data_IF_527699916344
#
_entry.id   IF_527699916344
#
_cell.length_a   1.000
_cell.length_b   1.000
_cell.length_c   1.000
_cell.angle_alpha   90.00
_cell.angle_beta   90.00
_cell.angle_gamma   90.00
#
_symmetry.space_group_name_H-M   'P 1'
#
loop_
_entity.id
_entity.type
_entity.pdbx_description
1 polymer ?
#
# COMPACT_ATOMS: atom_id res chain seq x y z
N UNK A 1 -36.26 -60.58 42.23
CA UNK A 1 -35.43 -59.19 42.18
C UNK A 1 -33.94 -59.11 41.51
N UNK A 2 -33.18 -59.55 42.28
CA UNK A 2 -31.85 -59.05 41.73
C UNK A 2 -31.65 -59.43 40.43
N UNK A 3 -32.01 -60.21 39.85
CA UNK A 3 -31.69 -60.59 38.15
C UNK A 3 -32.63 -59.20 37.28
N UNK A 4 -33.74 -59.14 37.51
CA UNK A 4 -34.55 -57.59 36.63
C UNK A 4 -33.54 -56.32 37.41
N UNK A 5 -33.28 -56.60 38.29
CA UNK A 5 -32.49 -54.99 38.71
C UNK A 5 -31.48 -55.09 37.40
N UNK A 6 -30.66 -56.38 37.39
CA UNK A 6 -29.25 -56.02 36.73
C UNK A 6 -29.56 -55.83 35.15
N UNK A 7 -30.39 -56.68 34.96
CA UNK A 7 -31.17 -56.32 33.38
C UNK A 7 -31.20 -54.66 32.93
N UNK A 8 -31.81 -54.04 33.78
CA UNK A 8 -32.44 -52.66 33.88
C UNK A 8 -31.34 -52.22 34.04
N UNK A 9 -30.23 -52.03 34.31
CA UNK A 9 -29.05 -51.45 34.75
C UNK A 9 -28.07 -51.42 33.62
N UNK A 10 -28.08 -52.51 32.35
CA UNK A 10 -27.29 -53.23 31.57
C UNK A 10 -28.02 -52.21 30.44
N UNK A 11 -29.16 -51.99 30.23
CA UNK A 11 -29.71 -51.53 28.88
C UNK A 11 -29.65 -50.13 29.80
N UNK A 12 -29.33 -49.62 30.38
CA UNK A 12 -29.47 -47.94 30.38
C UNK A 12 -28.44 -47.85 30.14
N UNK A 13 -27.33 -48.59 30.65
CA UNK A 13 -25.54 -48.48 30.49
C UNK A 13 -25.38 -48.63 28.80
N UNK A 14 -26.15 -49.17 27.80
CA UNK A 14 -25.92 -48.98 26.40
C UNK A 14 -26.52 -47.98 26.17
N UNK A 15 -27.73 -47.99 26.33
CA UNK A 15 -28.84 -46.50 25.58
C UNK A 15 -27.53 -45.16 26.41
N UNK A 16 -26.63 -45.22 27.37
CA UNK A 16 -26.19 -43.87 26.92
C UNK A 16 -25.03 -43.93 26.48
N UNK A 17 -24.46 -45.11 25.98
CA UNK A 17 -23.27 -45.41 25.28
C UNK A 17 -23.45 -44.84 23.53
N UNK A 18 -24.80 -45.05 23.27
CA UNK A 18 -25.04 -44.84 22.14
C UNK A 18 -25.50 -43.53 21.97
N UNK A 19 -25.77 -42.72 22.90
CA UNK A 19 -26.27 -41.26 22.74
C UNK A 19 -24.94 -40.45 23.02
N UNK A 20 -23.98 -41.22 23.69
CA UNK A 20 -22.68 -40.78 23.59
C UNK A 20 -22.09 -40.05 22.42
N UNK A 21 -21.71 -41.42 22.03
CA UNK A 21 -21.73 -41.53 20.36
C UNK A 21 -22.27 -40.42 19.31
N UNK A 22 -23.57 -40.46 19.36
CA UNK A 22 -24.08 -39.56 18.49
C UNK A 22 -23.92 -38.07 18.76
N UNK A 23 -23.37 -37.86 20.54
CA UNK A 23 -22.95 -36.31 20.42
C UNK A 23 -21.82 -36.12 19.76
N UNK A 24 -20.74 -37.50 19.86
CA UNK A 24 -19.63 -36.59 19.71
C UNK A 24 -19.59 -36.68 18.29
N UNK A 25 -20.00 -37.71 17.39
CA UNK A 25 -19.69 -37.53 16.02
C UNK A 25 -20.72 -36.08 15.27
N UNK A 26 -21.47 -35.39 15.74
CA UNK A 26 -22.17 -34.30 15.78
C UNK A 26 -21.16 -33.18 16.51
N UNK A 27 -20.33 -33.16 17.24
CA UNK A 27 -19.68 -32.36 17.61
C UNK A 27 -18.31 -32.22 16.65
N UNK A 28 -18.02 -33.38 16.09
CA UNK A 28 -16.74 -33.65 15.54
C UNK A 28 -16.74 -32.64 14.31
N UNK A 29 -17.76 -33.13 13.59
CA UNK A 29 -18.17 -32.64 12.17
C UNK A 29 -18.35 -30.84 12.43
N UNK A 30 -18.90 -30.16 13.50
CA UNK A 30 -19.08 -28.66 13.99
C UNK A 30 -17.84 -28.19 14.13
N UNK A 31 -16.34 -28.97 14.61
CA UNK A 31 -15.49 -28.64 15.10
C UNK A 31 -14.24 -28.64 13.45
N UNK A 32 -14.48 -29.15 12.68
CA UNK A 32 -13.49 -29.06 11.65
C UNK A 32 -13.92 -27.90 10.67
N UNK A 33 -15.62 -27.40 10.24
CA UNK A 33 -15.67 -26.26 9.69
C UNK A 33 -15.47 -25.09 9.97
N UNK A 34 -15.27 -24.90 11.20
CA UNK A 34 -15.59 -23.69 12.48
C UNK A 34 -14.07 -23.58 12.01
N UNK A 35 -12.97 -24.34 12.22
CA UNK A 35 -11.93 -23.76 12.77
C UNK A 35 -10.91 -24.00 11.35
N UNK A 36 -11.29 -24.47 10.38
CA UNK A 36 -10.82 -24.15 8.80
C UNK A 36 -11.07 -22.63 8.53
N UNK A 37 -11.92 -22.14 8.37
CA UNK A 37 -12.90 -20.98 8.50
C UNK A 37 -11.79 -19.56 9.05
N UNK A 38 -11.49 -20.31 10.42
CA UNK A 38 -11.13 -18.86 11.17
C UNK A 38 -8.93 -19.40 11.01
N UNK A 39 -8.65 -20.66 10.35
CA UNK A 39 -6.97 -20.61 9.50
C UNK A 39 -7.21 -19.67 8.64
N UNK A 40 -8.09 -19.76 7.72
CA UNK A 40 -8.52 -18.98 6.47
C UNK A 40 -8.52 -17.74 6.82
N UNK A 41 -9.31 -17.11 7.44
CA UNK A 41 -9.21 -15.95 7.82
C UNK A 41 -8.05 -14.87 8.44
N UNK A 42 -7.29 -16.08 9.49
CA UNK A 42 -6.06 -15.60 9.76
C UNK A 42 -4.83 -15.97 8.80
N UNK A 43 -4.95 -16.77 7.88
CA UNK A 43 -4.20 -16.63 6.51
C UNK A 43 -4.22 -15.45 5.98
N UNK A 44 -5.60 -15.12 5.36
CA UNK A 44 -5.91 -14.33 4.95
C UNK A 44 -5.44 -13.31 5.32
N UNK A 45 -5.55 -12.05 6.56
CA UNK A 45 -5.24 -11.01 7.02
C UNK A 45 -3.59 -11.39 7.26
N UNK A 46 -3.16 -12.02 7.50
CA UNK A 46 -1.48 -12.53 7.66
C UNK A 46 -0.85 -11.97 5.79
N UNK A 47 -1.38 -12.12 4.81
CA UNK A 47 -1.09 -12.36 3.67
C UNK A 47 -1.07 -10.54 3.34
N UNK A 48 -2.45 -10.40 3.46
CA UNK A 48 -2.87 -8.80 3.44
C UNK A 48 -1.90 -7.78 4.05
N UNK A 49 -1.53 -8.38 5.24
CA UNK A 49 -0.67 -7.84 6.02
C UNK A 49 1.16 -7.95 5.39
N UNK A 50 1.24 -9.16 5.12
CA UNK A 50 3.02 -8.77 4.30
C UNK A 50 2.40 -8.70 2.92
N UNK A 51 1.61 -8.16 2.06
CA UNK A 51 1.73 -7.55 0.65
C UNK A 51 1.65 -5.94 1.22
N UNK A 52 0.96 -5.88 2.35
CA UNK A 52 1.29 -4.12 2.85
C UNK A 52 2.13 -4.03 3.02
N UNK A 53 3.41 -5.04 3.85
CA UNK A 53 4.21 -4.32 4.14
C UNK A 53 5.70 -4.42 2.97
N UNK A 54 5.50 -5.43 2.28
CA UNK A 54 6.11 -5.81 0.69
C UNK A 54 6.00 -4.57 0.23
N UNK A 55 4.66 -4.14 -0.31
CA UNK A 55 4.41 -2.97 -1.10
C UNK A 55 5.11 -1.65 -0.23
N UNK A 56 5.27 -1.98 0.75
CA UNK A 56 5.74 -0.39 1.68
C UNK A 56 7.05 -0.16 1.85
N UNK A 57 7.36 -1.37 2.15
CA UNK A 57 9.21 -1.49 2.72
C UNK A 57 9.98 -1.09 1.07
N UNK A 58 9.72 -1.13 0.02
CA UNK A 58 10.04 -0.63 -1.18
C UNK A 58 9.96 0.57 -1.58
N UNK A 59 9.33 1.56 -1.33
CA UNK A 59 9.19 2.98 -1.68
C UNK A 59 10.42 3.49 -0.88
N UNK A 60 11.53 3.59 -1.95
CA UNK A 60 12.50 4.37 -2.31
C UNK A 60 11.86 5.25 -2.84
N UNK A 61 12.44 6.47 -1.96
CA UNK A 61 11.79 8.19 -2.29
C UNK A 61 12.27 7.77 -3.80
N UNK A 62 11.55 8.04 -4.43
CA UNK A 62 11.29 8.19 -6.35
C UNK A 62 12.35 9.59 -6.39
N UNK A 63 13.76 9.89 -6.63
CA UNK A 63 13.99 10.65 -6.95
C UNK A 63 14.25 11.41 -8.03
N UNK A 64 13.38 12.22 -8.16
CA UNK A 64 12.54 12.62 -9.45
C UNK A 64 14.25 13.41 -10.17
N UNK A 65 14.28 12.69 -11.47
CA UNK A 65 15.35 13.43 -12.38
C UNK A 65 14.84 14.29 -13.42
N UNK A 66 15.55 15.58 -12.56
CA UNK A 66 15.27 16.83 -13.56
C UNK A 66 16.48 17.01 -14.78
N UNK A 67 16.26 17.63 -16.00
CA UNK A 67 16.83 18.21 -16.94
C UNK A 67 17.17 19.95 -16.87
N UNK A 68 18.28 20.53 -16.64
CA UNK A 68 18.45 21.85 -16.70
C UNK A 68 18.04 22.35 -18.37
N UNK A 69 17.30 23.56 -18.23
CA UNK A 69 17.16 23.58 -19.49
C UNK A 69 17.49 25.00 -19.56
N UNK A 70 18.05 25.80 -19.03
CA UNK A 70 19.24 26.96 -18.73
C UNK A 70 19.94 26.99 -17.24
N UNK A 71 21.22 27.68 -18.13
CA UNK A 71 22.29 27.96 -16.78
C UNK A 71 21.91 28.23 -15.67
N UNK A 72 21.69 27.87 -14.78
CA UNK A 72 20.95 27.98 -12.91
C UNK A 72 21.75 27.91 -12.39
N UNK A 73 22.45 28.69 -11.88
CA UNK A 73 23.41 28.78 -10.26
C UNK A 73 22.77 27.72 -9.16
N UNK A 74 24.06 27.43 -8.52
CA UNK A 74 23.13 26.31 -7.40
C UNK A 74 23.71 27.29 -6.22
N UNK A 75 22.42 27.27 -5.56
CA UNK A 75 22.61 28.29 -4.43
C UNK A 75 22.52 27.26 -2.99
N UNK A 76 23.78 27.56 -2.07
CA UNK A 76 23.91 27.23 -0.90
C UNK A 76 22.72 27.09 0.34
N UNK A 77 21.88 28.39 0.61
CA UNK A 77 20.53 28.50 0.99
C UNK A 77 19.28 28.39 0.32
N UNK A 78 17.88 28.35 0.48
CA UNK A 78 16.80 28.40 -0.17
C UNK A 78 16.20 30.09 -0.16
N UNK A 79 17.37 31.20 -0.47
CA UNK A 79 17.14 32.47 -0.79
C UNK A 79 17.97 32.54 -1.89
N UNK A 80 17.74 33.82 -2.40
CA UNK A 80 18.15 34.30 -3.57
C UNK A 80 19.14 35.12 -3.61
N UNK A 81 19.93 35.07 -2.36
CA UNK A 81 21.15 36.00 -2.22
C UNK A 81 22.53 35.32 -2.24
N UNK A 82 22.45 33.86 -1.67
CA UNK A 82 23.59 33.15 -1.51
C UNK A 82 23.96 32.11 -2.75
N UNK A 83 24.56 32.30 -3.55
CA UNK A 83 25.30 32.01 -4.61
C UNK A 83 26.72 31.19 -4.11
N UNK A 84 26.69 29.74 -4.61
CA UNK A 84 27.53 28.72 -4.65
C UNK A 84 28.22 29.36 -6.17
N UNK A 85 29.93 29.09 -6.22
CA UNK A 85 30.30 29.16 -7.29
C UNK A 85 30.37 27.99 -8.42
N UNK A 86 29.24 27.03 -8.01
CA UNK A 86 28.81 26.29 -8.81
C UNK A 86 27.70 26.63 -9.58
N UNK A 87 27.51 26.16 -11.12
CA UNK A 87 26.67 26.35 -12.03
C UNK A 87 26.42 24.69 -12.60
N UNK A 88 24.67 24.67 -12.75
CA UNK A 88 24.44 23.80 -13.34
C UNK A 88 24.34 23.76 -14.93
N UNK A 89 24.82 23.31 -15.55
CA UNK A 89 25.09 23.33 -17.37
C UNK A 89 23.49 23.13 -17.84
N UNK A 90 23.27 23.45 -18.93
CA UNK A 90 22.02 23.19 -19.91
C UNK A 90 22.37 21.72 -20.59
N UNK A 91 20.90 21.41 -19.98
CA UNK A 91 21.27 19.57 -20.76
C UNK A 91 21.73 18.90 -19.60
N UNK A 92 22.14 19.23 -18.65
CA UNK A 92 22.38 18.22 -17.80
C UNK A 92 21.56 17.97 -16.57
N UNK A 93 21.62 16.68 -16.66
CA UNK A 93 20.55 15.71 -15.45
C UNK A 93 20.85 15.68 -14.17
N UNK A 94 19.90 16.01 -13.18
CA UNK A 94 20.19 16.13 -12.01
C UNK A 94 19.09 15.92 -11.06
N UNK A 95 19.44 14.59 -9.84
CA UNK A 95 18.53 13.93 -8.99
C UNK A 95 18.08 15.24 -7.89
N UNK A 96 16.84 15.79 -8.00
CA UNK A 96 16.55 16.61 -6.43
C UNK A 96 15.60 15.62 -5.85
N UNK A 97 15.96 16.12 -4.03
CA UNK A 97 14.96 15.42 -3.25
C UNK A 97 13.82 15.98 -3.02
N UNK A 98 12.99 15.47 -2.52
CA UNK A 98 11.28 15.73 -2.82
C UNK A 98 11.76 17.02 -1.47
N UNK A 99 12.30 17.75 -1.02
CA UNK A 99 11.90 18.31 -0.37
C UNK A 99 11.86 20.44 -0.82
N UNK A 100 11.19 20.44 -0.93
CA UNK A 100 10.34 21.70 -1.76
C UNK A 100 10.20 22.75 -0.60
N UNK A 101 10.59 23.96 -0.76
CA UNK A 101 10.83 24.91 0.46
C UNK A 101 10.21 25.82 -0.48
N UNK A 102 9.02 26.53 -0.33
CA UNK A 102 8.47 27.83 -0.87
C UNK A 102 9.44 29.52 0.30
N UNK A 103 9.74 29.58 -0.27
CA UNK A 103 10.93 31.34 0.31
C UNK A 103 10.12 32.05 -0.67
N UNK A 104 9.65 33.20 -0.23
CA UNK A 104 9.01 34.49 -0.69
C UNK A 104 7.92 34.28 -2.48
N UNK A 105 7.32 32.97 -1.85
CA UNK A 105 6.25 32.93 -3.43
C UNK A 105 7.38 31.84 -4.35
N UNK A 106 8.83 31.77 -4.02
CA UNK A 106 9.30 31.14 -5.03
C UNK A 106 9.74 29.62 -5.05
N UNK A 107 9.65 28.91 -5.75
CA UNK A 107 10.03 27.35 -5.21
C UNK A 107 11.43 27.04 -5.36
N UNK A 108 12.12 26.10 -4.23
CA UNK A 108 13.57 25.65 -4.10
C UNK A 108 13.11 24.52 -4.35
N UNK A 109 14.14 23.90 -4.83
CA UNK A 109 14.87 22.15 -5.33
C UNK A 109 16.09 21.55 -4.32
N UNK A 110 15.81 21.07 -3.43
CA UNK A 110 17.26 20.71 -2.89
C UNK A 110 18.15 19.50 -3.97
N UNK A 111 19.06 19.40 -4.28
CA UNK A 111 19.65 18.80 -4.90
C UNK A 111 20.22 17.45 -4.03
N UNK A 112 20.06 16.24 -4.64
CA UNK A 112 20.32 15.08 -3.89
C UNK A 112 21.05 15.08 -3.64
N UNK A 113 22.59 15.34 -4.44
CA UNK A 113 24.29 15.04 -4.04
C UNK A 113 24.62 16.35 -2.80
N UNK A 114 23.77 17.10 -2.51
CA UNK A 114 23.92 17.54 -1.38
C UNK A 114 24.65 19.18 -1.59
N UNK A 115 24.52 19.49 -3.29
CA UNK A 115 25.68 20.83 -3.66
C UNK A 115 24.46 22.12 -3.33
N UNK A 116 23.31 21.74 -3.37
CA UNK A 116 22.50 23.19 -2.78
C UNK A 116 21.20 23.29 -2.97
N UNK A 117 20.82 24.29 -3.85
CA UNK A 117 19.30 24.45 -4.17
C UNK A 117 19.07 24.96 -5.60
N UNK A 118 18.15 24.49 -6.20
CA UNK A 118 17.98 25.15 -7.81
C UNK A 118 16.25 25.80 -7.19
N UNK A 119 16.08 27.21 -7.99
CA UNK A 119 15.10 27.92 -7.91
C UNK A 119 14.43 26.91 -9.25
N UNK A 120 13.14 27.21 -8.55
CA UNK A 120 11.85 26.92 -10.01
C UNK A 120 11.51 27.87 -10.74
N UNK A 121 12.36 28.55 -12.08
CA UNK A 121 11.45 29.86 -12.23
C UNK A 121 10.05 29.79 -12.91
N UNK A 122 9.45 29.02 -12.89
CA UNK A 122 7.62 29.06 -12.95
C UNK A 122 6.98 27.40 -12.32
N UNK A 123 6.21 27.72 -11.24
CA UNK A 123 5.65 26.68 -10.70
C UNK A 123 4.25 26.27 -10.36
N UNK A 124 3.67 27.44 -11.65
CA UNK A 124 2.46 27.20 -12.00
C UNK A 124 1.70 27.00 -13.10
N UNK A 125 3.02 26.91 -13.96
CA UNK A 125 2.54 26.33 -15.40
C UNK A 125 2.22 24.82 -15.85
N UNK A 126 0.46 24.78 -15.71
CA UNK A 126 -0.01 23.69 -16.35
C UNK A 126 0.30 22.97 -17.28
N UNK A 127 0.45 21.65 -17.72
CA UNK A 127 0.73 21.53 -18.73
C UNK A 127 -0.16 21.02 -19.64
N UNK A 128 -0.16 21.75 -21.16
CA UNK A 128 -0.80 21.41 -22.57
C UNK A 128 -0.35 20.30 -22.46
N UNK A 129 -1.61 19.61 -22.96
CA UNK A 129 -1.82 17.86 -23.24
C UNK A 129 -0.41 17.18 -24.12
N UNK A 130 0.17 16.55 -23.31
CA UNK A 130 1.09 15.82 -24.26
C UNK A 130 0.37 14.62 -24.31
N UNK A 131 -0.17 14.78 -26.16
CA UNK A 131 -0.56 13.16 -26.79
C UNK A 131 0.83 12.35 -26.56
N UNK A 132 0.23 11.22 -26.17
CA UNK A 132 1.12 10.17 -25.84
C UNK A 132 1.78 9.83 -27.55
N UNK A 133 3.18 10.12 -27.39
CA UNK A 133 3.61 9.59 -28.54
C UNK A 133 4.28 7.95 -27.63
N UNK A 134 3.44 7.05 -28.29
CA UNK A 134 3.31 5.27 -27.93
C UNK A 134 3.34 5.06 -29.64
N UNK A 135 4.53 4.89 -29.84
CA UNK A 135 5.15 3.97 -30.59
C UNK A 135 4.08 3.52 -32.43
N UNK A 136 5.17 4.45 -33.47
CA UNK A 136 5.06 4.19 -34.66
C UNK A 136 6.49 4.11 -35.36
N UNK A 137 6.17 2.45 -35.51
CA UNK A 137 7.79 1.81 -36.81
C UNK A 137 7.48 2.81 -37.98
N UNK A 138 8.82 3.26 -38.17
CA UNK A 138 9.23 3.08 -39.42
C UNK A 138 8.59 3.25 -40.58
N UNK A 139 8.87 4.32 -41.77
CA UNK A 139 8.42 3.79 -42.83
C UNK A 139 8.54 5.57 -43.31
N UNK A 140 9.57 6.03 -43.85
CA UNK A 140 10.42 6.20 -45.32
C UNK A 140 9.98 6.86 -46.28
N UNK A 141 10.82 7.72 -47.00
CA UNK A 141 10.87 8.21 -48.21
C UNK A 141 9.84 9.81 -48.31
N UNK A 142 10.46 10.54 -48.80
CA UNK A 142 9.83 11.76 -49.72
C UNK A 142 10.24 12.93 -49.22
N UNK A 143 11.06 13.08 -50.64
CA UNK A 143 12.21 14.29 -50.70
C UNK A 143 11.72 15.92 -51.43
N UNK A 144 11.95 16.85 -51.40
CA UNK A 144 11.80 17.96 -51.52
C UNK A 144 10.61 19.01 -51.70
N UNK A 145 10.09 20.02 -51.32
CA UNK A 145 11.42 21.57 -51.79
C UNK A 145 11.10 22.55 -50.80
N UNK A 146 12.06 23.61 -50.74
CA UNK A 146 12.05 24.78 -51.04
C UNK A 146 10.33 25.67 -50.70
N UNK A 147 10.33 26.60 -49.43
CA UNK A 147 11.29 27.89 -49.45
C UNK A 147 11.11 28.91 -48.08
N UNK A 148 11.31 29.87 -48.20
CA UNK A 148 11.51 31.10 -46.88
C UNK A 148 10.61 31.46 -45.82
N UNK A 149 10.92 31.88 -44.55
CA UNK A 149 10.21 32.72 -43.72
C UNK A 149 9.40 32.93 -43.38
N UNK A 150 9.30 32.21 -41.88
CA UNK A 150 8.77 32.93 -40.64
C UNK A 150 9.83 32.82 -39.55
N UNK A 151 10.21 33.46 -39.10
CA UNK A 151 10.80 33.68 -37.58
C UNK A 151 10.12 33.85 -36.16
N UNK A 152 9.14 32.58 -36.37
CA UNK A 152 8.38 32.56 -34.91
C UNK A 152 9.52 31.11 -34.44
N UNK A 153 10.01 31.89 -33.62
CA UNK A 153 10.88 30.85 -32.29
C UNK A 153 9.61 30.11 -32.06
N UNK A 154 9.05 28.68 -32.09
CA UNK A 154 8.02 28.01 -31.35
C UNK A 154 8.82 27.69 -29.62
N UNK A 155 8.41 28.33 -28.95
CA UNK A 155 8.50 28.91 -27.75
C UNK A 155 8.49 26.78 -26.96
N UNK A 156 9.59 26.43 -27.25
CA UNK A 156 9.43 25.06 -26.60
C UNK A 156 10.13 25.11 -25.00
N UNK A 157 8.64 25.07 -24.65
CA UNK A 157 8.39 25.36 -23.22
C UNK A 157 9.05 23.60 -22.43
N UNK A 158 9.95 23.60 -22.63
CA UNK A 158 10.84 22.43 -22.20
C UNK A 158 10.19 22.37 -20.51
N UNK A 159 9.07 22.02 -20.03
CA UNK A 159 9.05 21.74 -18.47
C UNK A 159 9.52 20.44 -18.17
N UNK A 160 9.67 20.13 -16.96
CA UNK A 160 10.94 19.89 -16.12
C UNK A 160 9.05 18.48 -16.12
N UNK A 161 8.91 17.44 -16.57
CA UNK A 161 7.96 16.08 -16.63
C UNK A 161 8.07 15.25 -15.71
N UNK A 162 7.64 15.47 -14.28
CA UNK A 162 7.48 15.10 -12.96
C UNK A 162 6.06 13.53 -13.41
N UNK A 163 7.01 12.44 -14.15
CA UNK A 163 6.35 11.26 -14.47
C UNK A 163 6.14 10.55 -12.58
N UNK A 164 4.76 10.82 -12.57
CA UNK A 164 4.41 10.60 -11.09
C UNK A 164 3.66 9.03 -11.43
N UNK A 165 4.35 8.06 -12.09
CA UNK A 165 3.91 7.01 -11.65
C UNK A 165 3.31 6.28 -10.60
N UNK A 166 2.22 5.83 -10.51
CA UNK A 166 1.58 5.30 -9.05
C UNK A 166 1.92 5.94 -7.94
N UNK A 167 0.81 7.10 -7.79
CA UNK A 167 -0.06 7.10 -6.36
C UNK A 167 -1.65 6.82 -7.33
N UNK A 168 -1.97 5.63 -8.05
CA UNK A 168 -3.17 5.53 -8.70
C UNK A 168 -4.09 5.83 -7.17
N UNK A 169 -4.77 7.28 -7.47
CA UNK A 169 -6.55 7.12 -6.42
C UNK A 169 -7.10 6.03 -6.52
N UNK A 170 -7.20 4.90 -7.42
CA UNK A 170 -8.25 3.96 -7.81
C UNK A 170 -7.31 2.84 -6.58
N UNK A 171 -6.31 2.82 -6.33
CA UNK A 171 -5.36 1.59 -5.02
C UNK A 171 -5.98 2.29 -4.39
N UNK A 172 -5.81 3.30 -3.71
CA UNK A 172 -6.32 3.69 -2.25
C UNK A 172 -7.52 3.53 -2.27
N UNK A 173 -8.78 3.72 -3.23
CA UNK A 173 -10.17 3.51 -3.16
C UNK A 173 -10.48 2.06 -2.67
N UNK A 174 -9.90 1.22 -3.47
CA UNK A 174 -9.86 -0.29 -4.07
C UNK A 174 -9.95 -0.72 -2.40
N UNK A 175 -8.31 -0.36 -1.74
CA UNK A 175 -7.88 -0.88 -0.57
C UNK A 175 -9.07 -0.24 0.49
N UNK A 176 -9.15 1.05 0.70
CA UNK A 176 -10.30 1.53 1.45
C UNK A 176 -11.51 0.79 1.29
N UNK A 177 -12.48 0.74 0.16
CA UNK A 177 -13.76 -0.04 -0.29
C UNK A 177 -13.46 -1.58 0.23
N UNK A 178 -12.41 -2.28 0.51
CA UNK A 178 -12.40 -3.39 1.15
C UNK A 178 -12.38 -3.79 2.43
N UNK A 179 -11.78 -2.85 3.25
CA UNK A 179 -11.39 -2.66 4.44
C UNK A 179 -12.83 -1.93 5.27
N UNK A 180 -13.76 -1.26 4.14
CA UNK A 180 -14.95 -1.00 5.16
C UNK A 180 -16.30 -1.90 4.72
N UNK A 181 -15.62 -2.87 3.66
CA UNK A 181 -16.83 -3.89 3.46
C UNK A 181 -16.34 -5.24 4.80
N UNK A 182 -15.15 -4.95 4.77
CA UNK A 182 -14.65 -6.00 6.13
C UNK A 182 -14.92 -5.89 7.19
N UNK A 183 -15.55 -4.54 7.58
CA UNK A 183 -15.59 -4.24 9.18
C UNK A 183 -17.40 -4.18 9.03
N UNK A 184 -18.05 -4.47 7.71
CA UNK A 184 -19.25 -4.34 8.05
C UNK A 184 -19.55 -5.87 8.11
N UNK A 185 -18.87 -6.52 7.39
CA UNK A 185 -18.85 -7.89 7.32
C UNK A 185 -19.29 -8.37 8.98
N UNK A 186 -17.84 -8.20 9.51
CA UNK A 186 -17.72 -7.99 11.27
C UNK A 186 -18.47 -7.76 12.17
N UNK A 187 -19.41 -6.12 11.78
CA UNK A 187 -20.57 -5.91 12.47
C UNK A 187 -21.71 -7.09 12.15
N UNK A 188 -21.56 -7.59 11.03
CA UNK A 188 -23.05 -8.50 10.56
C UNK A 188 -22.96 -9.73 11.94
N UNK A 189 -21.88 -10.14 11.69
CA UNK A 189 -21.30 -11.51 12.38
C UNK A 189 -21.29 -11.56 14.21
N UNK A 190 -21.12 -10.82 14.14
CA UNK A 190 -21.27 -10.04 15.55
C UNK A 190 -22.80 -9.87 15.74
N UNK A 191 -23.72 -9.39 14.89
CA UNK A 191 -24.85 -9.29 15.81
C UNK A 191 -25.73 -10.61 15.15
N UNK A 192 -25.13 -11.12 14.29
CA UNK A 192 -25.79 -12.25 14.18
C UNK A 192 -25.25 -13.86 14.79
N UNK A 193 -24.37 -13.17 16.54
CA UNK A 193 -23.71 -14.10 17.71
C UNK A 193 -23.00 -15.03 17.37
N UNK A 194 -22.29 -14.77 16.08
CA UNK A 194 -21.63 -16.41 15.45
C UNK A 194 -20.40 -15.61 15.93
N UNK A 195 -20.05 -14.59 16.05
CA UNK A 195 -17.98 -13.92 16.79
C UNK A 195 -18.44 -14.22 18.34
N UNK A 196 -19.74 -14.68 19.11
CA UNK A 196 -19.34 -14.69 20.61
C UNK A 196 -18.96 -15.88 21.32
N UNK A 197 -18.83 -17.20 20.24
CA UNK A 197 -18.12 -18.44 20.75
C UNK A 197 -16.80 -18.12 20.55
N UNK A 198 -16.51 -17.32 19.33
CA UNK A 198 -15.02 -17.31 19.18
C UNK A 198 -14.24 -16.29 20.40
N UNK A 199 -14.91 -15.23 20.96
CA UNK A 199 -14.50 -14.17 21.51
C UNK A 199 -14.32 -14.82 23.28
N UNK A 200 -15.05 -15.71 23.49
CA UNK A 200 -15.07 -16.50 24.37
C UNK A 200 -13.86 -17.17 24.47
N UNK A 201 -13.95 -18.15 23.97
CA UNK A 201 -12.51 -18.75 23.31
C UNK A 201 -11.19 -18.50 23.43
N UNK A 202 -11.32 -16.87 22.90
CA UNK A 202 -9.68 -16.40 22.44
C UNK A 202 -9.75 -15.75 23.98
N UNK A 203 -10.56 -14.89 24.80
CA UNK A 203 -10.57 -14.75 25.59
C UNK A 203 -9.66 -15.71 27.07
N UNK A 204 -10.48 -17.29 26.88
CA UNK A 204 -9.68 -17.99 27.90
C UNK A 204 -8.77 -18.38 27.39
N UNK A 205 -8.09 -18.31 26.36
CA UNK A 205 -6.48 -18.52 25.90
C UNK A 205 -5.88 -17.62 25.81
N UNK A 206 -5.70 -16.26 25.64
CA UNK A 206 -5.59 -15.12 26.09
C UNK A 206 -5.18 -15.50 27.83
N UNK A 207 -6.29 -15.74 28.45
CA UNK A 207 -6.67 -16.10 30.15
C UNK A 207 -5.51 -16.85 30.71
N UNK A 208 -4.85 -18.20 30.17
CA UNK A 208 -4.32 -19.67 30.29
C UNK A 208 -3.15 -19.00 29.88
N UNK A 209 -2.55 -18.07 28.73
CA UNK A 209 -1.67 -17.99 28.39
C UNK A 209 -0.72 -17.23 29.07
N UNK A 210 -1.58 -16.15 29.94
CA UNK A 210 -1.09 -14.65 31.10
C UNK A 210 -0.46 -15.65 32.35
N UNK A 211 -1.40 -16.88 32.22
CA UNK A 211 -1.15 -17.66 34.19
C UNK A 211 0.09 -18.30 33.35
N UNK A 212 0.58 -19.04 32.49
CA UNK A 212 1.41 -19.39 31.70
C UNK A 212 2.63 -18.46 32.38
N UNK A 213 2.62 -17.13 31.60
CA UNK A 213 3.64 -16.61 31.32
C UNK A 213 3.97 -16.23 32.55
N UNK A 214 3.08 -16.17 33.88
CA UNK A 214 3.22 -15.78 34.92
C UNK A 214 4.07 -16.84 36.00
N UNK A 215 3.36 -17.64 35.51
CA UNK A 215 4.20 -19.13 36.44
C UNK A 215 5.68 -19.39 36.25
N UNK A 216 6.08 -18.87 34.39
CA UNK A 216 7.42 -18.89 34.39
C UNK A 216 8.34 -17.73 35.03
N UNK A 217 7.25 -16.55 34.99
CA UNK A 217 8.33 -15.50 35.98
C UNK A 217 7.97 -15.46 36.88
N UNK A 218 7.68 -16.42 37.67
CA UNK A 218 7.99 -16.69 39.47
C UNK A 218 9.10 -17.72 40.04
#
# INVERSE_FOLDING_TARGET
>A
NTRLTRAMSLAEAKAQAETQHQLLSRLAAHISSSTVWFLLLLLGTVIIGMVMRYTWKGRKRRESKWKCTRETPILSKPNASTRTAMLLKVGEEFQANDGRTNYQGQIFLRLSDGRGWVRLKNPGARVPNVENQGSRHLGHGGYDTFDDHDESYPGAVKTCVKLCCSCSKEVAIVSWGGFVLWCIGLGVMWRAGVLQPFVKQILVYMYVCMMLVAVVLI
#
